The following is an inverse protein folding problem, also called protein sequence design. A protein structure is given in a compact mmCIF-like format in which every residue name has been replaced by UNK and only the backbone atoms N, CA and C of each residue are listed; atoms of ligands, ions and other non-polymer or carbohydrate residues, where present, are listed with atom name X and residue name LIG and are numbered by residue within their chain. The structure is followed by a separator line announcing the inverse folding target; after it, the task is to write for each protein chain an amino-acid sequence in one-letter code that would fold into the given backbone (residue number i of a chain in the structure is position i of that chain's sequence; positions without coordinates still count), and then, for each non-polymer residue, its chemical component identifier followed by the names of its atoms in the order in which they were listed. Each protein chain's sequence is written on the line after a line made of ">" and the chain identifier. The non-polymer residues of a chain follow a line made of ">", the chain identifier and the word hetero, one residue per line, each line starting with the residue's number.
data_IF_157335970418
#
_entry.id   IF_157335970418
#
_cell.length_a   1.000
_cell.length_b   1.000
_cell.length_c   1.000
_cell.angle_alpha   90.00
_cell.angle_beta   90.00
_cell.angle_gamma   90.00
#
_symmetry.space_group_name_H-M   'P 1'
#
loop_
_entity.id
_entity.type
_entity.pdbx_description
1 polymer ?
#
# COMPACT_ATOMS: atom_id res chain seq x y z
N UNK A 1 51.66 38.64 15.86
CA UNK A 1 52.23 39.84 15.13
C UNK A 1 52.67 39.06 14.08
N UNK A 2 52.82 39.56 12.83
CA UNK A 2 53.48 39.04 11.58
C UNK A 2 54.19 37.64 11.52
N UNK A 3 53.42 37.24 10.47
CA UNK A 3 53.39 37.37 9.08
C UNK A 3 54.58 37.19 8.13
N UNK A 4 54.88 35.84 7.55
CA UNK A 4 55.77 35.36 6.08
C UNK A 4 57.56 35.88 6.21
N UNK A 5 57.74 34.41 5.50
CA UNK A 5 57.94 34.34 4.08
C UNK A 5 57.84 33.40 3.62
N UNK A 6 57.70 32.79 2.82
CA UNK A 6 58.02 32.39 1.38
C UNK A 6 59.24 31.91 0.85
N UNK A 7 58.89 30.95 0.54
CA UNK A 7 59.90 30.71 -1.07
C UNK A 7 59.70 29.63 -1.82
N UNK A 8 59.79 28.72 -2.92
CA UNK A 8 60.18 28.69 -4.04
C UNK A 8 59.82 26.97 -4.41
N UNK A 9 59.38 27.04 -5.54
CA UNK A 9 59.87 26.40 -6.56
C UNK A 9 59.34 25.08 -7.20
N UNK A 10 58.54 24.96 -8.42
CA UNK A 10 58.82 23.91 -9.27
C UNK A 10 57.93 22.77 -9.73
N UNK A 11 57.97 22.42 -10.57
CA UNK A 11 56.96 21.53 -11.65
C UNK A 11 57.04 20.24 -11.55
N UNK A 12 55.94 19.47 -11.35
CA UNK A 12 55.52 18.49 -12.14
C UNK A 12 54.13 17.33 -12.10
N UNK A 13 53.93 17.42 -13.26
CA UNK A 13 52.68 16.63 -13.26
C UNK A 13 52.12 15.74 -12.62
N UNK A 14 51.06 15.75 -11.98
CA UNK A 14 50.18 14.58 -12.18
C UNK A 14 48.38 15.39 -12.80
N UNK A 15 48.02 15.27 -13.74
CA UNK A 15 46.97 15.00 -14.27
C UNK A 15 45.91 13.94 -13.05
N UNK A 16 45.49 15.71 -12.20
CA UNK A 16 43.95 14.91 -11.34
C UNK A 16 43.07 14.87 -12.14
N UNK A 17 42.83 13.46 -12.47
CA UNK A 17 41.41 13.20 -12.78
C UNK A 17 40.22 13.48 -11.72
N UNK A 18 39.77 14.37 -11.99
CA UNK A 18 38.62 15.38 -10.68
C UNK A 18 37.71 14.15 -11.13
N UNK A 19 37.89 13.22 -10.40
CA UNK A 19 36.65 12.47 -10.07
C UNK A 19 35.15 13.28 -9.55
N UNK A 20 34.74 14.40 -9.73
CA UNK A 20 33.35 14.76 -9.45
C UNK A 20 32.64 13.27 -9.46
N UNK A 21 33.14 12.55 -8.02
CA UNK A 21 31.62 11.84 -7.29
C UNK A 21 30.73 12.49 -7.21
N UNK A 22 30.11 11.97 -8.23
CA UNK A 22 28.70 12.82 -7.98
C UNK A 22 28.33 11.43 -7.07
N UNK A 23 27.90 12.04 -5.83
CA UNK A 23 27.05 11.32 -4.92
C UNK A 23 25.56 11.91 -5.54
N UNK A 24 25.19 10.57 -5.58
CA UNK A 24 23.43 11.06 -5.97
C UNK A 24 23.02 10.79 -4.40
N UNK A 25 23.00 12.01 -4.64
CA UNK A 25 21.87 12.14 -3.13
C UNK A 25 20.49 11.50 -3.49
N UNK A 26 20.78 10.11 -2.63
CA UNK A 26 19.59 9.21 -2.99
C UNK A 26 18.24 10.30 -1.87
N UNK A 27 17.73 10.44 -2.72
CA UNK A 27 16.22 11.52 -3.12
C UNK A 27 15.30 10.48 -1.48
N UNK A 28 15.53 11.06 -0.80
CA UNK A 28 14.96 10.47 0.97
C UNK A 28 13.46 9.94 -0.02
N UNK A 29 12.90 8.10 -0.01
CA UNK A 29 12.49 7.16 -1.06
C UNK A 29 11.33 8.02 -0.75
N UNK A 30 10.59 8.37 -2.37
CA UNK A 30 9.04 8.31 -2.77
C UNK A 30 8.32 7.42 -1.30
N UNK A 31 7.29 7.54 -0.57
CA UNK A 31 6.59 6.68 0.33
C UNK A 31 5.82 5.64 -0.50
N UNK A 32 6.61 4.52 -1.03
CA UNK A 32 6.15 3.50 -2.25
C UNK A 32 5.06 2.92 -1.31
N UNK A 33 3.94 2.64 -2.32
CA UNK A 33 2.90 1.90 -1.68
C UNK A 33 3.15 0.55 -1.02
N UNK A 34 2.45 0.15 0.29
CA UNK A 34 2.23 -1.38 0.90
C UNK A 34 1.44 -1.92 0.07
N UNK A 35 1.91 -3.17 -0.24
CA UNK A 35 1.21 -4.34 -0.90
C UNK A 35 1.08 -5.34 -0.36
N UNK A 36 0.18 -6.04 0.10
CA UNK A 36 -0.42 -7.49 0.88
C UNK A 36 -0.82 -8.22 0.43
N UNK A 37 -0.47 -9.18 -0.54
CA UNK A 37 -1.18 -10.65 -1.17
C UNK A 37 -1.25 -11.58 -0.39
N UNK A 38 -2.52 -12.00 -0.55
CA UNK A 38 -2.97 -13.24 0.04
C UNK A 38 -3.99 -14.73 -0.49
N UNK A 39 -3.71 -15.49 -0.59
CA UNK A 39 -4.82 -16.79 -0.84
C UNK A 39 -5.71 -17.18 -0.43
N UNK A 40 -6.71 -17.37 0.22
CA UNK A 40 -7.91 -18.11 0.90
C UNK A 40 -9.09 -18.39 1.47
N UNK A 41 -10.03 -18.26 2.18
CA UNK A 41 -11.01 -18.34 1.82
C UNK A 41 -11.86 -16.80 1.62
N UNK A 42 -13.21 -16.43 1.05
CA UNK A 42 -14.11 -15.33 0.93
C UNK A 42 -15.08 -15.99 1.41
N UNK A 43 -15.82 -15.01 2.17
CA UNK A 43 -17.38 -15.33 2.62
C UNK A 43 -17.70 -13.98 2.56
N UNK A 44 -19.49 -13.68 1.52
CA UNK A 44 -19.72 -12.83 1.57
C UNK A 44 -21.38 -13.01 1.01
N UNK A 45 -22.53 -12.47 1.29
CA UNK A 45 -23.90 -12.50 1.12
C UNK A 45 -24.29 -13.33 -0.33
N UNK A 46 -23.22 -13.88 -1.41
CA UNK A 46 -23.76 -14.19 -2.61
C UNK A 46 -22.32 -15.01 -2.52
N UNK A 47 -21.04 -15.20 -2.22
CA UNK A 47 -19.97 -16.19 -2.47
C UNK A 47 -19.34 -16.39 -1.03
N UNK A 48 -19.33 -17.44 -1.25
CA UNK A 48 -18.21 -18.35 -0.33
C UNK A 48 -17.00 -19.76 -0.95
N UNK A 49 -16.15 -19.32 -0.61
CA UNK A 49 -14.88 -19.87 -1.10
C UNK A 49 -13.89 -19.67 -1.20
N UNK A 50 -12.56 -20.20 -2.23
CA UNK A 50 -11.26 -19.73 -2.29
C UNK A 50 -10.82 -18.25 -2.89
N UNK A 51 -10.76 -17.31 -2.73
CA UNK A 51 -9.92 -16.40 -3.63
C UNK A 51 -8.84 -15.58 -2.91
N UNK A 52 -8.89 -14.62 -3.31
CA UNK A 52 -7.44 -13.74 -3.41
C UNK A 52 -7.98 -12.62 -2.57
N UNK A 53 -6.56 -11.85 -1.76
CA UNK A 53 -6.85 -10.96 -1.36
C UNK A 53 -5.74 -9.64 -1.47
N UNK A 54 -5.65 -8.46 -1.71
CA UNK A 54 -4.82 -7.95 -2.24
C UNK A 54 -5.28 -6.67 -1.28
N UNK A 55 -4.08 -6.06 -0.59
CA UNK A 55 -4.91 -4.53 0.40
C UNK A 55 -3.19 -3.57 -0.17
N UNK A 56 -3.48 -3.12 -0.33
CA UNK A 56 -2.68 -1.94 -0.73
C UNK A 56 -2.69 -0.33 0.19
N UNK A 57 -1.63 -0.07 0.50
CA UNK A 57 -1.79 1.06 1.41
C UNK A 57 -0.57 2.23 0.61
N UNK A 58 -1.64 3.19 0.73
CA UNK A 58 -0.66 4.82 0.33
C UNK A 58 -0.95 5.23 1.35
N UNK A 59 0.93 5.10 2.25
CA UNK A 59 1.11 5.84 3.51
C UNK A 59 1.11 7.62 2.89
N UNK A 60 1.37 8.28 1.67
CA UNK A 60 1.56 9.41 1.56
C UNK A 60 0.46 10.12 1.42
N UNK A 61 -0.89 9.06 1.40
CA UNK A 61 -2.40 9.95 1.16
C UNK A 61 -3.27 9.73 2.25
N UNK A 62 -2.35 8.70 3.24
CA UNK A 62 -3.45 7.99 4.33
C UNK A 62 -4.56 7.24 3.49
N UNK A 63 -4.26 6.64 2.54
CA UNK A 63 -5.17 6.36 1.61
C UNK A 63 -4.69 4.58 1.59
N UNK A 64 -6.28 3.58 1.34
CA UNK A 64 -5.97 2.11 1.36
C UNK A 64 -7.08 1.51 0.98
N UNK A 65 -6.65 0.05 -0.16
CA UNK A 65 -8.10 -0.28 -0.48
C UNK A 65 -7.45 -1.62 -0.40
N UNK A 66 -8.94 -2.42 -0.21
CA UNK A 66 -8.88 -3.82 0.07
C UNK A 66 -9.61 -4.44 -0.84
N UNK A 67 -8.54 -5.37 -1.98
CA UNK A 67 -9.46 -6.21 -2.82
C UNK A 67 -9.98 -7.03 -2.83
N UNK A 68 -11.42 -8.10 -2.91
CA UNK A 68 -11.41 -9.66 -2.55
C UNK A 68 -11.93 -10.02 -4.02
N UNK A 69 -10.90 -11.11 -4.42
CA UNK A 69 -11.65 -11.61 -5.95
C UNK A 69 -10.73 -13.27 -5.63
N UNK A 70 -12.01 -13.36 -6.43
CA UNK A 70 -11.81 -14.80 -7.50
C UNK A 70 -12.06 -14.87 -8.69
N UNK A 71 -11.02 -15.65 -9.57
CA UNK A 71 -10.87 -15.69 -10.70
C UNK A 71 -12.14 -16.02 -11.76
N UNK A 72 -12.56 -15.03 -12.48
CA UNK A 72 -13.81 -15.33 -13.33
C UNK A 72 -15.08 -15.35 -12.90
N UNK A 73 -15.19 -14.96 -11.25
CA UNK A 73 -16.28 -15.57 -10.88
C UNK A 73 -16.77 -13.84 -9.54
N UNK A 74 -16.08 -13.34 -9.29
CA UNK A 74 -16.47 -11.88 -8.54
C UNK A 74 -15.33 -11.36 -7.88
N UNK A 75 -15.19 -9.97 -7.82
CA UNK A 75 -14.66 -9.35 -7.72
C UNK A 75 -14.95 -7.71 -6.47
N UNK A 76 -14.61 -7.55 -5.77
CA UNK A 76 -14.89 -6.13 -4.90
C UNK A 76 -13.86 -5.65 -4.46
N UNK A 77 -13.66 -4.53 -4.12
CA UNK A 77 -12.80 -3.43 -3.55
C UNK A 77 -14.01 -2.27 -2.68
N UNK A 78 -12.92 -2.36 -1.63
CA UNK A 78 -13.38 -1.40 -0.58
C UNK A 78 -12.51 -0.19 -0.85
N UNK A 79 -12.58 1.37 -1.09
CA UNK A 79 -11.74 2.10 -0.85
C UNK A 79 -12.18 3.43 0.10
N UNK A 80 -10.72 3.71 1.01
CA UNK A 80 -11.23 4.28 1.73
C UNK A 80 -9.97 5.10 2.55
N UNK A 81 -10.04 5.39 3.66
CA UNK A 81 -8.51 5.98 4.22
C UNK A 81 -7.84 4.99 5.47
N UNK A 82 -7.10 5.07 5.66
CA UNK A 82 -6.46 4.09 7.04
C UNK A 82 -6.85 5.48 8.04
N UNK A 83 -7.28 4.91 9.09
CA UNK A 83 -7.50 4.85 10.26
C UNK A 83 -7.22 5.12 11.55
N UNK A 84 -5.92 3.17 11.16
CA UNK A 84 -5.27 2.76 12.34
C UNK A 84 -4.40 1.61 11.81
N UNK A 85 -3.23 1.78 11.92
CA UNK A 85 -2.32 1.00 11.06
C UNK A 85 -0.94 0.24 11.92
N UNK A 86 -1.12 -0.53 12.75
CA UNK A 86 -0.33 -0.56 14.24
C UNK A 86 -0.01 -1.85 14.32
N UNK A 87 0.66 -2.83 14.35
CA UNK A 87 1.38 -4.42 14.51
C UNK A 87 0.56 -5.32 13.63
N UNK A 88 0.31 -4.86 12.32
CA UNK A 88 0.08 -5.67 11.36
C UNK A 88 -2.03 -5.68 11.79
N UNK A 89 -2.36 -4.37 12.66
CA UNK A 89 -3.56 -4.45 12.66
C UNK A 89 -3.72 -2.79 11.67
N UNK A 90 -4.74 -3.46 10.47
CA UNK A 90 -5.45 -2.07 9.62
C UNK A 90 -6.40 -2.07 9.95
N UNK A 91 -7.04 -0.53 10.06
CA UNK A 91 -8.39 -0.44 9.79
C UNK A 91 -8.59 0.91 8.50
N UNK A 92 -9.49 0.57 7.77
CA UNK A 92 -9.59 1.20 6.78
C UNK A 92 -11.19 1.69 6.81
N UNK A 93 -11.36 2.97 6.80
CA UNK A 93 -12.69 3.61 7.19
C UNK A 93 -13.27 3.83 5.46
N UNK A 94 -14.33 3.07 4.82
CA UNK A 94 -14.44 2.77 3.33
C UNK A 94 -14.90 4.07 3.16
N UNK A 95 -15.45 4.36 2.10
CA UNK A 95 -15.87 5.53 1.66
C UNK A 95 -16.25 5.63 0.07
N UNK A 96 -15.47 4.38 -0.51
CA UNK A 96 -15.88 3.86 -2.01
C UNK A 96 -16.31 2.73 -2.07
N UNK A 97 -16.61 2.10 -3.21
CA UNK A 97 -16.86 0.52 -3.17
C UNK A 97 -17.00 0.47 -4.46
N UNK A 98 -16.75 -0.63 -4.92
CA UNK A 98 -16.79 -0.97 -6.66
C UNK A 98 -16.53 -2.78 -6.72
N UNK A 99 -17.50 -3.17 -7.47
CA UNK A 99 -17.45 -4.72 -7.52
C UNK A 99 -17.40 -4.98 -9.53
N UNK A 100 -17.40 -6.55 -9.62
CA UNK A 100 -17.52 -6.95 -11.36
C UNK A 100 -18.86 -6.77 -11.33
N UNK A 101 -19.76 -7.43 -10.27
CA UNK A 101 -21.65 -7.34 -10.15
C UNK A 101 -21.71 -5.73 -10.76
N UNK A 102 -21.04 -4.74 -10.53
CA UNK A 102 -21.96 -3.44 -10.89
C UNK A 102 -21.31 -2.40 -12.39
N UNK A 103 -20.03 -3.86 -12.61
CA UNK A 103 -19.03 -3.05 -14.12
C UNK A 103 -18.09 -2.52 -13.53
N UNK A 104 -17.27 -2.44 -12.37
CA UNK A 104 -16.35 -1.89 -11.81
C UNK A 104 -16.68 -0.29 -11.60
N UNK A 105 -17.64 0.13 -11.84
CA UNK A 105 -17.97 1.33 -11.14
C UNK A 105 -17.76 1.65 -10.37
N UNK A 106 -17.32 2.92 -9.43
CA UNK A 106 -17.07 2.92 -8.52
C UNK A 106 -18.35 3.88 -7.75
N UNK A 107 -18.71 3.37 -6.60
CA UNK A 107 -20.41 4.09 -5.82
C UNK A 107 -20.00 4.60 -4.78
N UNK A 108 -20.49 4.92 -4.14
CA UNK A 108 -20.19 5.77 -2.66
C UNK A 108 -20.68 4.57 -1.40
N UNK A 109 -20.17 4.73 -0.80
CA UNK A 109 -19.89 3.35 0.49
C UNK A 109 -19.91 4.10 2.25
N UNK A 110 -20.34 3.94 2.75
CA UNK A 110 -19.48 3.92 4.04
C UNK A 110 -19.35 2.70 5.33
N UNK A 111 -18.40 3.01 5.66
CA UNK A 111 -18.39 1.56 6.80
C UNK A 111 -16.29 1.22 6.97
N UNK A 112 -16.29 0.26 7.52
CA UNK A 112 -14.92 -0.19 7.85
C UNK A 112 -14.72 -1.63 7.40
N UNK A 113 -13.46 -1.49 7.24
CA UNK A 113 -12.13 -2.76 7.05
C UNK A 113 -11.70 -3.18 8.28
N UNK A 114 -11.62 -3.94 8.72
CA UNK A 114 -10.42 -4.33 10.19
C UNK A 114 -9.72 -5.02 9.49
N UNK A 115 -8.49 -5.58 8.92
CA UNK A 115 -7.09 -6.05 8.49
C UNK A 115 -6.48 -6.82 9.47
N UNK A 116 -5.88 -8.09 9.09
CA UNK A 116 -4.96 -8.30 9.98
C UNK A 116 -3.80 -8.75 9.01
N UNK A 117 -2.56 -8.32 8.92
CA UNK A 117 -1.40 -8.54 8.06
C UNK A 117 -0.40 -9.38 8.82
N UNK A 118 0.64 -9.74 8.10
CA UNK A 118 1.74 -10.41 8.68
C UNK A 118 3.08 -10.22 7.58
N UNK A 119 4.08 -10.50 8.75
CA UNK A 119 5.12 -10.60 7.55
C UNK A 119 5.45 -9.35 6.75
N UNK A 120 4.81 -8.55 7.06
CA UNK A 120 4.89 -7.08 6.19
C UNK A 120 4.46 -7.09 4.97
N UNK A 121 3.95 -8.71 4.35
CA UNK A 121 3.96 -9.17 3.31
C UNK A 121 2.00 -10.09 2.61
N UNK A 122 1.55 -10.32 3.91
CA UNK A 122 0.26 -10.95 3.27
C UNK A 122 -1.00 -10.60 4.48
N UNK A 123 -1.94 -10.45 3.83
CA UNK A 123 -3.40 -10.36 4.78
C UNK A 123 -3.70 -11.76 4.65
N UNK A 124 -3.79 -12.17 6.35
CA UNK A 124 -4.40 -13.59 7.23
C UNK A 124 -5.68 -13.09 7.21
N UNK A 125 -6.31 -12.23 8.10
CA UNK A 125 -7.61 -11.86 7.62
C UNK A 125 -8.25 -10.21 7.39
N UNK A 126 -9.63 -10.49 6.86
CA UNK A 126 -9.93 -9.18 7.00
C UNK A 126 -11.48 -9.26 7.12
N UNK A 127 -12.23 -8.23 7.74
CA UNK A 127 -13.59 -8.67 7.91
C UNK A 127 -13.87 -6.92 7.44
N UNK A 128 -15.03 -6.53 6.60
CA UNK A 128 -15.61 -5.68 6.16
C UNK A 128 -16.84 -5.57 6.64
N UNK A 129 -17.48 -4.18 6.88
CA UNK A 129 -18.93 -3.87 7.20
C UNK A 129 -19.21 -2.62 6.68
N UNK A 130 -19.94 -2.72 5.27
CA UNK A 130 -20.20 -1.65 4.77
C UNK A 130 -21.28 -1.05 4.18
N UNK A 131 -22.17 -0.05 4.38
CA UNK A 131 -23.22 0.25 3.79
C UNK A 131 -23.71 1.32 2.76
N UNK A 132 -24.43 1.32 1.90
CA UNK A 132 -24.23 2.38 0.66
C UNK A 132 -25.46 1.63 -0.15
N UNK A 133 -26.00 2.92 -1.28
CA UNK A 133 -27.01 2.41 -2.37
C UNK A 133 -26.13 1.67 -3.35
N UNK A 134 -26.85 0.61 -3.60
CA UNK A 134 -26.18 -0.52 -4.96
C UNK A 134 -25.30 -1.45 -4.14
N UNK A 135 -24.73 -1.37 -2.60
CA UNK A 135 -23.50 -2.34 -2.28
C UNK A 135 -24.85 -3.56 -2.06
N UNK A 136 -24.63 -4.57 -3.09
CA UNK A 136 -25.55 -5.81 -2.69
C UNK A 136 -24.65 -6.52 -1.56
N UNK A 137 -23.42 -6.62 -0.68
CA UNK A 137 -22.85 -7.16 -0.06
C UNK A 137 -22.38 -6.50 1.39
N UNK A 138 -23.46 -6.46 2.47
CA UNK A 138 -22.79 -5.17 3.21
C UNK A 138 -22.15 -6.03 4.46
N UNK A 139 -21.76 -7.20 4.52
CA UNK A 139 -20.58 -7.74 5.44
C UNK A 139 -19.81 -9.04 4.45
N UNK A 140 -18.22 -8.76 4.19
CA UNK A 140 -17.44 -9.61 3.65
C UNK A 140 -16.58 -10.18 4.86
N UNK A 141 -15.86 -11.23 4.75
CA UNK A 141 -15.00 -11.65 5.38
C UNK A 141 -14.07 -12.54 4.20
N UNK A 142 -12.41 -12.72 4.43
CA UNK A 142 -11.76 -13.00 4.22
C UNK A 142 -10.89 -13.76 5.59
N UNK A 143 -10.09 -15.12 4.99
CA UNK A 143 -9.31 -15.86 6.34
C UNK A 143 -8.45 -16.82 5.31
N UNK A 144 -6.95 -16.74 5.86
CA UNK A 144 -6.02 -17.65 5.12
C UNK A 144 -6.59 -19.01 6.29
N UNK A 145 -6.77 -20.08 5.78
CA UNK A 145 -6.59 -21.64 6.57
C UNK A 145 -5.09 -21.93 6.73
#
# INVERSE_FOLDING_TARGET
>A
MNVKHIASTCLLGCTTLLIAATATLAKPGDPTNAVFKSRGTIENARFKGVGDASLVLAFANNNGSLGLTNAGRFSIEYIGNVQKNFEGKVQLRVSKFRSSEKGFRTVPASGTCNIETSDGTRVIRSICTVQGSQIDHGRSAFTIK
#
